data_IF_070329555843
#
_entry.id   IF_070329555843
#
_cell.length_a   1.000
_cell.length_b   1.000
_cell.length_c   1.000
_cell.angle_alpha   90.00
_cell.angle_beta   90.00
_cell.angle_gamma   90.00
#
_symmetry.space_group_name_H-M   'P 1'
#
loop_
_entity.id
_entity.type
_entity.pdbx_description
1 polymer ?
#
# COMPACT_ATOMS: atom_id res chain seq x y z
N UNK A 1 -3.67 -7.64 -2.07
CA UNK A 1 -5.04 -6.63 -1.97
C UNK A 1 -5.25 -5.39 -2.67
N UNK A 2 -6.33 -4.67 -3.39
CA UNK A 2 -6.59 -3.48 -3.91
C UNK A 2 -5.63 -2.60 -3.16
N UNK A 3 -5.06 -1.59 -3.33
CA UNK A 3 -4.06 -0.53 -3.42
C UNK A 3 -3.63 -0.88 -2.04
N UNK A 4 -3.01 -2.10 -1.77
CA UNK A 4 -2.00 -2.26 -0.56
C UNK A 4 -2.59 -1.67 0.66
N UNK A 5 -3.77 -1.40 0.85
CA UNK A 5 -4.56 -0.97 2.26
C UNK A 5 -5.00 -2.01 3.11
N UNK A 6 -4.64 -3.27 2.82
CA UNK A 6 -5.00 -4.29 3.94
C UNK A 6 -4.02 -5.45 3.58
N UNK A 7 -2.98 -5.42 4.79
CA UNK A 7 -2.56 -6.54 5.41
C UNK A 7 -2.88 -7.58 5.99
N UNK A 8 -3.60 -8.57 6.18
CA UNK A 8 -4.28 -8.87 7.52
C UNK A 8 -3.60 -9.52 8.56
N UNK A 9 -2.23 -9.65 8.60
CA UNK A 9 -1.45 -9.49 9.66
C UNK A 9 -1.63 -8.86 10.71
N UNK A 10 -1.69 -7.29 10.16
CA UNK A 10 -1.32 -6.22 11.01
C UNK A 10 -2.77 -6.26 12.26
N UNK A 11 -3.86 -7.23 12.02
CA UNK A 11 -4.78 -7.44 12.75
C UNK A 11 -4.03 -9.08 13.49
N UNK A 12 -4.26 -8.31 15.33
CA UNK A 12 -3.32 -9.30 16.03
C UNK A 12 -1.94 -8.91 16.29
N UNK A 13 -1.35 -8.34 15.87
CA UNK A 13 0.12 -8.29 15.69
C UNK A 13 1.17 -7.96 16.44
N UNK A 14 2.15 -7.79 16.95
CA UNK A 14 2.68 -7.57 17.82
C UNK A 14 2.00 -6.29 18.60
N UNK A 15 2.15 -5.90 19.87
CA UNK A 15 1.40 -4.54 20.56
C UNK A 15 2.75 -3.99 20.27
N UNK A 16 2.16 -2.34 20.63
CA UNK A 16 2.90 -1.06 20.17
C UNK A 16 3.28 -1.27 21.59
N UNK A 17 3.48 -1.12 22.42
CA UNK A 17 3.75 -1.17 24.18
C UNK A 17 3.58 -0.34 24.78
N UNK A 18 3.41 0.34 25.89
CA UNK A 18 3.37 1.75 26.94
C UNK A 18 3.33 2.80 25.88
N UNK A 19 2.78 3.90 26.25
CA UNK A 19 3.04 5.03 25.60
C UNK A 19 4.08 5.83 26.88
N UNK A 20 3.55 5.86 27.71
CA UNK A 20 4.47 6.02 28.88
C UNK A 20 5.41 5.02 29.53
N UNK A 21 6.58 4.93 30.43
CA UNK A 21 6.96 5.12 31.23
C UNK A 21 8.01 5.89 32.31
N UNK A 22 8.01 6.06 33.39
CA UNK A 22 8.45 6.68 34.49
C UNK A 22 10.21 6.52 34.03
N UNK A 23 10.81 7.50 34.63
CA UNK A 23 12.48 7.07 34.78
C UNK A 23 12.73 6.18 35.08
N UNK A 24 12.24 5.32 36.35
CA UNK A 24 12.68 4.26 37.07
C UNK A 24 12.13 3.20 36.32
N UNK A 25 10.80 2.90 35.56
CA UNK A 25 10.45 2.09 35.00
C UNK A 25 10.88 1.14 34.00
N UNK A 26 10.50 -0.19 34.14
CA UNK A 26 11.25 -0.96 33.00
C UNK A 26 10.27 -2.04 32.47
N UNK A 27 10.04 -2.18 31.11
CA UNK A 27 9.21 -3.29 30.92
C UNK A 27 9.28 -4.82 31.03
N UNK A 28 9.33 -5.51 32.47
CA UNK A 28 9.63 -6.73 32.79
C UNK A 28 8.81 -8.14 31.82
N UNK A 29 7.60 -8.08 31.00
CA UNK A 29 6.70 -8.53 30.35
C UNK A 29 6.45 -8.02 29.64
N UNK A 30 6.23 -8.28 28.08
CA UNK A 30 6.24 -7.96 26.65
C UNK A 30 5.38 -8.89 25.98
N UNK A 31 4.01 -8.50 25.84
CA UNK A 31 3.14 -9.79 25.19
C UNK A 31 3.64 -9.87 23.26
N UNK A 32 3.91 -10.91 22.98
CA UNK A 32 4.52 -11.46 22.24
C UNK A 32 3.66 -11.17 20.74
N UNK A 33 2.20 -11.37 21.20
CA UNK A 33 1.12 -11.23 20.32
C UNK A 33 -0.18 -10.83 20.99
N UNK A 34 -1.26 -10.03 19.99
CA UNK A 34 -2.51 -9.56 20.48
C UNK A 34 -3.28 -10.78 20.19
N UNK A 35 -4.44 -11.71 21.18
CA UNK A 35 -5.08 -12.14 20.54
C UNK A 35 -6.20 -11.53 19.93
N UNK A 36 -6.79 -11.90 18.36
CA UNK A 36 -7.93 -11.98 17.98
C UNK A 36 -8.77 -12.62 18.30
N UNK A 37 -10.21 -11.69 19.04
CA UNK A 37 -11.07 -12.29 19.54
C UNK A 37 -12.30 -12.93 18.15
N UNK A 38 -12.32 -11.93 16.89
CA UNK A 38 -13.01 -12.84 15.78
C UNK A 38 -12.51 -12.25 14.70
N UNK A 39 -12.50 -12.63 13.67
CA UNK A 39 -12.23 -12.28 12.25
C UNK A 39 -13.32 -12.85 11.27
N UNK A 40 -14.21 -11.59 10.39
CA UNK A 40 -15.38 -12.28 9.37
C UNK A 40 -15.18 -11.40 8.21
N UNK A 41 -14.92 -12.24 7.25
CA UNK A 41 -14.75 -11.75 5.92
C UNK A 41 -15.68 -12.41 4.93
N UNK A 42 -16.53 -11.12 4.24
CA UNK A 42 -17.65 -11.58 3.46
C UNK A 42 -16.82 -11.00 2.06
N UNK A 43 -17.02 -11.41 0.88
CA UNK A 43 -17.11 -11.04 -0.24
C UNK A 43 -17.62 -11.49 -1.32
N UNK A 44 -18.10 -10.36 -2.20
CA UNK A 44 -18.62 -11.13 -3.47
C UNK A 44 -18.53 -10.35 -4.94
N UNK A 45 -19.22 -10.93 -6.47
CA UNK A 45 -19.22 -10.11 -7.71
C UNK A 45 -20.16 -10.41 -7.67
N UNK A 46 -21.15 -9.23 -8.24
CA UNK A 46 -22.53 -9.34 -9.41
C UNK A 46 -22.08 -10.17 -10.72
N UNK A 47 -23.05 -10.74 -11.26
CA UNK A 47 -22.32 -10.72 -12.82
C UNK A 47 -22.63 -9.33 -13.88
N UNK A 48 -22.94 -8.76 -13.26
CA UNK A 48 -22.35 -6.91 -13.60
C UNK A 48 -21.55 -6.34 -13.55
N UNK A 49 -20.66 -6.76 -12.96
CA UNK A 49 -19.07 -6.72 -12.96
C UNK A 49 -18.75 -5.56 -10.72
N UNK A 50 -20.55 -5.48 -10.24
CA UNK A 50 -19.70 -4.80 -8.89
C UNK A 50 -19.49 -5.88 -8.18
N UNK A 51 -17.97 -5.47 -7.43
CA UNK A 51 -17.90 -6.46 -6.52
C UNK A 51 -17.71 -5.44 -4.91
N UNK A 52 -18.48 -6.43 -4.01
CA UNK A 52 -18.26 -5.71 -2.74
C UNK A 52 -17.59 -7.05 -1.72
N UNK A 53 -16.70 -6.18 -0.83
CA UNK A 53 -16.03 -6.87 0.12
C UNK A 53 -15.50 -6.03 1.35
N UNK A 54 -15.62 -6.80 2.31
CA UNK A 54 -16.26 -6.50 3.76
C UNK A 54 -15.41 -7.65 4.94
N UNK A 55 -14.33 -6.68 5.66
CA UNK A 55 -14.08 -7.27 6.37
C UNK A 55 -13.87 -6.25 7.91
N UNK A 56 -14.36 -7.52 9.19
CA UNK A 56 -13.93 -7.05 10.22
C UNK A 56 -13.47 -7.77 11.21
N UNK A 57 -12.72 -7.48 12.19
CA UNK A 57 -11.74 -8.39 13.16
C UNK A 57 -11.60 -7.18 14.25
N UNK A 58 -12.03 -8.28 15.64
CA UNK A 58 -11.76 -7.78 17.22
C UNK A 58 -10.53 -8.22 18.07
N UNK A 59 -9.93 -7.65 18.59
CA UNK A 59 -8.97 -8.24 18.89
C UNK A 59 -8.83 -7.87 20.87
N UNK A 60 -8.66 -8.21 21.27
CA UNK A 60 -8.54 -8.65 22.93
C UNK A 60 -7.67 -7.14 23.57
N UNK A 61 -7.89 -7.00 24.62
CA UNK A 61 -7.72 -5.87 25.22
C UNK A 61 -5.98 -6.56 26.09
N UNK A 62 -5.26 -6.24 25.51
CA UNK A 62 -3.86 -7.37 26.03
C UNK A 62 -2.64 -6.58 26.95
N UNK A 63 -2.30 -6.69 28.17
CA UNK A 63 -1.56 -6.28 29.43
C UNK A 63 -0.57 -6.44 29.17
N UNK A 64 0.98 -5.79 29.56
CA UNK A 64 2.26 -6.17 29.76
C UNK A 64 2.53 -6.06 31.19
N UNK A 65 4.01 -6.40 31.37
CA UNK A 65 4.07 -5.93 33.34
C UNK A 65 5.05 -5.05 33.16
N UNK A 66 5.24 -3.57 33.62
CA UNK A 66 6.17 -2.90 34.23
C UNK A 66 6.96 -3.10 35.66
N UNK A 67 7.85 -2.71 35.75
CA UNK A 67 8.51 -2.91 37.04
C UNK A 67 9.56 -1.72 37.39
N UNK A 68 9.48 -1.37 38.61
CA UNK A 68 10.29 0.20 39.12
C UNK A 68 11.37 -0.87 39.29
N UNK A 69 12.79 -0.36 39.18
CA UNK A 69 13.79 -0.63 38.88
C UNK A 69 14.20 -0.22 40.17
N UNK A 70 14.35 0.36 41.09
CA UNK A 70 14.48 1.16 42.34
C UNK A 70 13.84 -0.12 43.30
N UNK A 71 12.55 0.14 43.20
CA UNK A 71 11.80 -0.35 44.40
C UNK A 71 11.16 -2.03 44.23
N UNK A 72 11.74 -2.72 42.79
CA UNK A 72 11.23 -3.80 42.31
C UNK A 72 9.27 -4.00 42.48
N UNK A 73 8.91 -2.88 43.03
CA UNK A 73 7.21 -2.98 42.58
C UNK A 73 6.59 -3.50 41.40
N UNK A 74 6.02 -4.13 41.19
CA UNK A 74 5.43 -4.45 39.27
C UNK A 74 4.05 -3.99 39.53
N UNK A 75 3.93 -3.69 38.13
CA UNK A 75 2.51 -2.82 37.65
C UNK A 75 1.54 -3.74 36.70
N UNK A 76 0.39 -3.92 35.91
CA UNK A 76 0.11 -4.22 35.24
C UNK A 76 -0.53 -2.98 34.41
N UNK A 77 -0.48 -3.00 33.13
CA UNK A 77 -0.31 -1.90 31.99
C UNK A 77 -1.12 -2.42 30.75
N UNK A 78 -2.20 -1.91 30.14
CA UNK A 78 -2.62 -1.84 28.92
C UNK A 78 -1.68 -1.86 27.74
N UNK A 79 -1.34 -2.76 27.12
CA UNK A 79 0.10 -2.60 25.98
C UNK A 79 -1.16 -2.34 24.58
N UNK A 80 -2.02 -2.93 24.70
CA UNK A 80 -2.72 -3.03 23.77
C UNK A 80 -4.12 -2.85 23.73
N UNK A 81 -4.98 -1.69 23.50
CA UNK A 81 -6.14 -1.72 24.32
C UNK A 81 -7.55 -3.03 23.17
N UNK A 82 -8.42 -2.90 23.53
CA UNK A 82 -9.59 -3.87 22.47
C UNK A 82 -9.61 -2.97 21.78
N UNK A 83 -9.64 -3.62 20.03
CA UNK A 83 -9.28 -2.52 19.21
C UNK A 83 -10.56 -3.36 17.81
N UNK A 84 -10.90 -2.53 17.20
CA UNK A 84 -11.89 -2.94 15.83
C UNK A 84 -11.37 -2.46 14.30
N UNK A 85 -11.09 -3.42 13.34
CA UNK A 85 -10.12 -3.62 12.21
C UNK A 85 -11.58 -3.51 11.22
N UNK A 86 -11.55 -2.69 10.39
CA UNK A 86 -12.35 -2.93 9.65
C UNK A 86 -12.19 -2.48 8.02
N UNK A 87 -12.33 -2.98 7.54
CA UNK A 87 -12.32 -2.79 5.71
C UNK A 87 -13.61 -2.93 4.99
N UNK A 88 -13.83 -1.78 3.98
CA UNK A 88 -14.81 -2.06 3.35
C UNK A 88 -14.33 -1.85 1.74
N UNK A 89 -14.76 -2.54 0.86
CA UNK A 89 -14.47 -2.50 -0.72
C UNK A 89 -15.28 -2.59 -1.41
N UNK A 90 -15.93 -1.36 -2.18
CA UNK A 90 -16.88 -1.51 -3.76
C UNK A 90 -15.65 -1.35 -4.76
N UNK A 91 -16.48 -2.08 -6.08
CA UNK A 91 -15.20 -2.62 -6.84
C UNK A 91 -15.86 -2.81 -8.11
N UNK A 92 -16.57 -1.94 -8.91
CA UNK A 92 -17.04 -1.58 -9.87
C UNK A 92 -16.00 -2.31 -11.83
N UNK A 93 -16.11 -3.20 -11.84
CA UNK A 93 -15.74 -3.99 -13.40
C UNK A 93 -16.62 -3.29 -14.78
N UNK A 94 -15.65 -2.70 -15.47
CA UNK A 94 -16.71 -2.87 -16.87
C UNK A 94 -15.88 -2.88 -18.03
N UNK A 95 -16.53 -2.48 -19.10
CA UNK A 95 -15.36 -2.32 -20.51
C UNK A 95 -14.75 -3.68 -20.40
N UNK A 96 -14.99 -4.53 -20.00
CA UNK A 96 -13.84 -5.91 -19.71
C UNK A 96 -12.53 -5.69 -18.84
N UNK A 97 -12.05 -4.49 -19.24
CA UNK A 97 -10.46 -4.56 -19.10
C UNK A 97 -10.49 -2.77 -18.12
N UNK A 98 -11.45 -2.85 -17.67
CA UNK A 98 -11.48 -1.45 -16.44
C UNK A 98 -12.38 -1.16 -15.50
N UNK A 99 -12.00 -0.80 -14.76
CA UNK A 99 -12.31 -0.83 -13.01
C UNK A 99 -12.30 0.65 -12.05
N UNK A 100 -13.05 0.54 -11.33
CA UNK A 100 -12.95 2.03 -10.43
C UNK A 100 -13.26 1.27 -9.18
N UNK A 101 -12.21 1.35 -7.78
CA UNK A 101 -12.95 1.37 -6.82
C UNK A 101 -12.85 1.95 -5.48
N UNK A 102 -13.86 2.19 -4.86
CA UNK A 102 -13.12 2.69 -3.42
C UNK A 102 -13.18 1.57 -2.38
N UNK A 103 -12.37 2.24 -1.68
CA UNK A 103 -11.83 1.25 -0.35
C UNK A 103 -11.44 2.09 0.67
N UNK A 104 -12.29 2.00 2.07
CA UNK A 104 -11.78 2.17 3.20
C UNK A 104 -11.56 1.18 4.34
N UNK A 105 -10.19 1.32 4.97
CA UNK A 105 -9.79 1.19 6.36
C UNK A 105 -9.87 1.71 7.42
N UNK A 106 -10.69 1.17 8.55
CA UNK A 106 -11.13 2.01 9.93
C UNK A 106 -10.35 1.25 10.92
N UNK A 107 -9.60 1.45 11.70
CA UNK A 107 -9.23 1.01 13.07
C UNK A 107 -9.38 1.88 14.11
N UNK A 108 -10.40 1.32 14.75
CA UNK A 108 -11.16 1.80 16.14
C UNK A 108 -10.28 1.39 17.66
N UNK A 109 -9.61 2.03 18.71
CA UNK A 109 -9.21 1.54 19.53
C UNK A 109 -9.98 2.32 20.81
N UNK A 110 -10.21 1.43 21.79
CA UNK A 110 -10.82 1.67 23.10
C UNK A 110 -9.51 2.77 24.12
N UNK A 111 -10.29 3.94 24.15
CA UNK A 111 -9.58 4.89 25.46
C UNK A 111 -8.86 6.02 24.90
N UNK A 112 -7.27 6.50 25.01
CA UNK A 112 -6.87 7.44 24.36
C UNK A 112 -5.56 6.44 23.81
N UNK A 113 -6.03 6.03 22.88
CA UNK A 113 -4.94 5.33 21.88
C UNK A 113 -4.95 6.00 20.35
N UNK A 114 -4.33 5.31 19.64
CA UNK A 114 -3.92 6.40 18.32
C UNK A 114 -5.42 5.20 17.44
N UNK A 115 -6.37 5.94 16.71
CA UNK A 115 -7.12 6.01 15.90
C UNK A 115 -6.35 5.62 14.38
N UNK A 116 -7.19 4.97 13.80
CA UNK A 116 -6.70 5.72 12.16
C UNK A 116 -7.76 5.10 10.85
N UNK A 117 -8.35 5.97 9.71
CA UNK A 117 -9.40 5.86 9.14
C UNK A 117 -8.38 6.27 7.66
N UNK A 118 -8.17 5.13 6.78
CA UNK A 118 -7.97 5.16 5.42
C UNK A 118 -8.54 5.07 4.03
N UNK A 119 -8.82 5.94 3.15
CA UNK A 119 -9.62 5.84 2.37
C UNK A 119 -8.92 6.19 1.10
N UNK A 120 -9.02 5.03 -0.16
CA UNK A 120 -8.42 5.05 -1.38
C UNK A 120 -9.48 5.10 -2.49
N UNK A 121 -9.09 5.81 -3.42
CA UNK A 121 -9.83 5.93 -4.68
C UNK A 121 -9.00 5.11 -5.83
N UNK A 122 -9.18 4.14 -6.44
CA UNK A 122 -8.29 3.56 -7.20
C UNK A 122 -9.32 3.44 -8.43
N UNK A 123 -8.64 3.72 -9.93
CA UNK A 123 -9.21 2.92 -11.13
C UNK A 123 -8.33 3.38 -11.88
N UNK A 124 -8.34 2.11 -13.14
CA UNK A 124 -7.88 1.23 -13.78
C UNK A 124 -8.35 0.93 -14.95
N UNK A 125 -8.51 2.33 -16.27
CA UNK A 125 -9.33 2.38 -17.51
C UNK A 125 -8.35 2.10 -18.65
N UNK A 126 -9.05 0.93 -19.17
CA UNK A 126 -8.61 0.96 -21.15
C UNK A 126 -9.82 1.67 -22.02
N UNK A 127 -8.83 1.97 -22.93
CA UNK A 127 -9.73 2.34 -24.57
C UNK A 127 -10.51 1.22 -24.55
N UNK A 128 -11.65 1.02 -25.36
CA UNK A 128 -12.10 0.69 -26.46
C UNK A 128 -11.47 -0.37 -26.54
N UNK A 129 -10.05 -0.16 -27.31
CA UNK A 129 -9.31 -1.54 -28.20
C UNK A 129 -8.74 -1.79 -27.43
N UNK A 130 -8.22 -1.64 -26.16
CA UNK A 130 -7.12 -2.44 -25.16
C UNK A 130 -6.03 -1.67 -25.78
N UNK A 131 -5.40 -0.55 -26.09
CA UNK A 131 -4.44 -0.36 -26.79
C UNK A 131 -3.42 1.10 -25.35
N UNK A 132 -4.46 1.42 -25.04
CA UNK A 132 -4.05 2.58 -24.43
C UNK A 132 -4.72 2.58 -22.33
N UNK A 133 -3.67 2.49 -21.48
CA UNK A 133 -4.16 2.31 -20.41
C UNK A 133 -3.99 3.58 -19.06
N UNK A 134 -4.71 3.74 -18.39
CA UNK A 134 -4.53 5.08 -17.73
C UNK A 134 -5.11 4.38 -16.27
N UNK A 135 -4.02 4.35 -15.37
CA UNK A 135 -4.64 3.98 -13.91
C UNK A 135 -4.23 5.05 -12.91
N UNK A 136 -4.73 5.36 -11.28
CA UNK A 136 -4.54 6.55 -10.59
C UNK A 136 -4.97 5.84 -9.17
N UNK A 137 -4.31 5.83 -8.50
CA UNK A 137 -4.27 5.26 -6.75
C UNK A 137 -4.23 6.81 -6.14
N UNK A 138 -5.37 7.54 -5.32
CA UNK A 138 -5.74 8.46 -4.56
C UNK A 138 -6.00 8.28 -3.26
N UNK A 139 -5.11 8.12 -2.31
CA UNK A 139 -5.09 7.35 -0.97
C UNK A 139 -4.93 8.96 0.03
N UNK A 140 -6.10 8.68 1.19
CA UNK A 140 -5.90 9.68 1.95
C UNK A 140 -6.15 8.74 3.42
N UNK A 141 -4.84 8.95 4.40
CA UNK A 141 -4.88 8.80 5.71
C UNK A 141 -5.06 9.67 6.67
N UNK A 142 -6.03 9.36 8.03
CA UNK A 142 -6.03 10.37 8.78
C UNK A 142 -5.66 9.29 10.40
N UNK A 143 -4.97 9.83 11.18
CA UNK A 143 -4.55 9.21 12.21
C UNK A 143 -5.17 10.56 13.28
N UNK A 144 -6.37 9.69 14.47
CA UNK A 144 -6.32 10.81 15.37
C UNK A 144 -5.14 9.82 16.42
N UNK A 145 -4.35 10.54 16.68
CA UNK A 145 -3.26 10.53 18.06
C UNK A 145 -3.54 11.31 19.52
N UNK A 146 -2.64 10.92 20.19
CA UNK A 146 -3.25 11.52 21.52
C UNK A 146 -2.92 12.87 21.68
N UNK A 147 -2.13 13.37 20.91
CA UNK A 147 -1.65 14.58 20.84
C UNK A 147 -2.06 15.45 19.38
N UNK A 148 -3.11 14.71 18.88
CA UNK A 148 -3.89 15.43 17.62
C UNK A 148 -3.99 14.62 16.50
N UNK A 149 -4.49 15.53 15.43
CA UNK A 149 -4.80 14.90 14.02
C UNK A 149 -3.67 14.85 13.12
N UNK A 150 -3.29 13.55 12.75
CA UNK A 150 -2.59 13.43 10.96
C UNK A 150 -2.98 13.60 9.89
N UNK A 151 -2.97 13.92 9.20
CA UNK A 151 -3.67 13.95 7.51
C UNK A 151 -2.80 13.88 6.81
N UNK A 152 -2.39 12.67 5.46
CA UNK A 152 -1.29 12.76 4.80
C UNK A 152 -1.90 11.85 3.43
N UNK A 153 -1.39 12.08 2.52
CA UNK A 153 -2.01 11.73 1.38
C UNK A 153 -1.00 11.49 -0.15
N UNK A 154 -1.62 10.38 -0.84
CA UNK A 154 -0.49 9.43 -1.38
C UNK A 154 -1.27 9.13 -3.30
N UNK A 155 -0.84 9.50 -3.98
CA UNK A 155 -0.84 9.26 -5.24
C UNK A 155 -0.02 8.24 -6.10
N UNK A 156 -0.76 7.77 -6.78
CA UNK A 156 0.02 7.12 -7.67
C UNK A 156 -0.35 7.09 -8.95
N UNK A 157 -0.34 7.82 -10.31
CA UNK A 157 -0.58 7.78 -11.68
C UNK A 157 -0.29 7.96 -12.74
N UNK A 158 -0.77 6.92 -13.33
CA UNK A 158 0.34 6.88 -15.09
C UNK A 158 -0.99 6.59 -16.31
N UNK A 159 0.09 6.58 -16.87
CA UNK A 159 -0.63 6.58 -18.49
C UNK A 159 0.42 5.71 -19.39
N UNK A 160 -0.44 4.75 -20.24
CA UNK A 160 0.64 4.43 -21.20
C UNK A 160 -0.20 4.01 -22.18
N UNK A 161 0.51 3.33 -23.37
CA UNK A 161 0.42 2.35 -24.39
C UNK A 161 0.81 1.12 -24.49
N UNK A 162 -0.33 -0.34 -24.28
CA UNK A 162 0.27 -1.21 -23.86
C UNK A 162 -0.19 -2.13 -25.18
N UNK A 163 0.13 -1.99 -26.14
CA UNK A 163 -0.64 -2.83 -27.46
C UNK A 163 0.34 -1.91 -28.87
N UNK A 164 0.68 -3.13 -29.19
CA UNK A 164 1.23 -3.21 -30.70
C UNK A 164 3.03 -3.23 -30.44
N UNK A 165 4.11 -2.90 -31.11
CA UNK A 165 5.34 -2.89 -31.45
C UNK A 165 6.10 -1.75 -30.28
N UNK A 166 5.57 -0.67 -30.42
CA UNK A 166 6.51 0.65 -29.77
C UNK A 166 4.77 0.51 -28.70
N UNK A 167 5.80 0.63 -27.43
CA UNK A 167 4.68 0.65 -25.61
C UNK A 167 5.60 1.45 -25.17
N UNK A 168 4.79 2.35 -24.39
CA UNK A 168 5.29 3.36 -23.44
C UNK A 168 4.40 3.54 -22.37
N UNK A 169 5.14 3.96 -20.96
CA UNK A 169 4.33 4.73 -19.33
C UNK A 169 4.98 5.14 -19.33
N UNK A 170 4.11 6.12 -18.52
CA UNK A 170 4.65 7.43 -17.52
C UNK A 170 3.85 7.54 -16.29
N UNK A 171 4.53 7.39 -15.35
CA UNK A 171 4.12 7.45 -14.05
C UNK A 171 4.58 8.78 -12.94
N UNK A 172 3.84 8.93 -12.28
CA UNK A 172 3.82 9.68 -10.84
C UNK A 172 3.42 9.51 -9.88
N UNK A 173 4.29 9.08 -8.68
CA UNK A 173 4.40 8.66 -7.57
C UNK A 173 4.64 9.42 -6.72
N UNK A 174 3.59 9.91 -6.03
CA UNK A 174 3.47 11.33 -4.47
C UNK A 174 3.42 10.29 -3.20
N UNK A 175 4.13 10.49 -2.12
CA UNK A 175 3.54 10.63 -0.76
C UNK A 175 3.99 11.78 -0.04
N UNK A 176 3.29 12.68 0.73
CA UNK A 176 3.73 13.54 1.47
C UNK A 176 4.42 12.92 2.77
N UNK A 177 5.17 13.48 3.60
CA UNK A 177 5.30 12.76 5.10
C UNK A 177 5.06 12.70 6.20
N UNK A 178 3.53 13.19 5.92
CA UNK A 178 2.31 12.23 6.98
C UNK A 178 1.02 11.33 6.62
N UNK A 179 1.88 10.90 5.74
CA UNK A 179 0.68 9.74 5.26
C UNK A 179 1.44 8.36 5.21
N UNK A 180 0.28 7.88 6.03
CA UNK A 180 0.40 6.52 7.05
C UNK A 180 -0.67 5.86 7.06
N UNK A 181 -0.41 4.68 6.45
CA UNK A 181 -1.64 3.31 6.50
C UNK A 181 -1.15 2.27 7.48
N UNK A 182 0.07 1.76 8.32
CA UNK A 182 0.52 1.24 9.05
C UNK A 182 -0.23 0.42 9.93
N UNK A 183 -1.52 0.99 10.21
CA UNK A 183 -2.60 0.39 11.11
C UNK A 183 -3.22 -1.26 10.32
N UNK A 184 -2.97 -0.67 8.91
CA UNK A 184 -4.09 -2.25 8.12
C UNK A 184 -3.47 -1.98 6.75
N UNK A 185 -2.27 -1.41 6.34
CA UNK A 185 -1.50 -1.53 5.11
C UNK A 185 -0.04 -1.68 5.12
N UNK A 186 0.60 -2.12 4.30
CA UNK A 186 2.01 -1.79 4.15
C UNK A 186 2.54 -0.44 3.51
N UNK A 187 2.95 0.50 4.64
CA UNK A 187 4.28 1.55 3.85
C UNK A 187 5.37 1.28 4.57
N UNK A 188 6.44 1.35 3.88
CA UNK A 188 8.08 1.43 4.23
C UNK A 188 8.55 2.93 4.30
N UNK A 189 8.41 3.36 3.75
CA UNK A 189 8.77 5.06 3.67
C UNK A 189 7.27 6.02 2.82
N UNK A 190 7.58 7.03 3.51
CA UNK A 190 6.88 8.45 2.55
C UNK A 190 7.98 9.39 2.21
N UNK A 191 7.36 10.56 2.22
CA UNK A 191 7.61 11.48 1.67
C UNK A 191 8.73 11.14 0.63
N UNK A 192 8.08 11.25 -0.94
CA UNK A 192 8.66 11.18 -2.03
C UNK A 192 7.84 11.46 -2.95
N UNK A 193 8.65 12.05 -4.42
CA UNK A 193 8.01 12.55 -5.48
C UNK A 193 8.43 12.11 -6.85
N UNK A 194 8.03 10.86 -7.10
CA UNK A 194 8.93 10.28 -8.04
C UNK A 194 7.84 10.23 -9.34
N UNK A 195 8.90 10.83 -10.75
CA UNK A 195 8.84 10.37 -11.92
C UNK A 195 9.37 9.13 -12.64
N UNK A 196 8.36 8.27 -13.59
CA UNK A 196 8.96 7.51 -14.35
C UNK A 196 8.71 7.22 -15.89
N UNK A 197 9.42 7.05 -16.54
CA UNK A 197 9.05 6.71 -18.00
C UNK A 197 9.72 5.73 -18.24
N UNK A 198 8.71 4.69 -18.81
CA UNK A 198 9.64 4.08 -20.06
C UNK A 198 9.08 3.48 -21.46
N UNK A 199 9.84 3.60 -22.28
CA UNK A 199 9.49 3.49 -23.60
C UNK A 199 10.11 1.86 -24.13
N UNK A 200 9.16 0.97 -24.60
CA UNK A 200 9.95 0.07 -25.79
C UNK A 200 9.70 -0.23 -27.27
N UNK A 201 10.20 -1.07 -27.81
CA UNK A 201 10.12 -1.47 -29.00
C UNK A 201 10.51 -3.68 -28.68
N UNK A 202 9.09 -3.43 -30.07
CA UNK A 202 9.26 -5.07 -29.92
C UNK A 202 8.87 -5.75 -30.95
N UNK A 203 9.51 -6.67 -31.75
CA UNK A 203 8.40 -7.24 -32.67
C UNK A 203 7.51 -8.45 -32.65
N UNK A 204 6.57 -8.14 -33.07
CA UNK A 204 5.08 -9.04 -32.64
C UNK A 204 5.67 -10.42 -33.86
N UNK A 205 6.13 -10.30 -34.95
CA UNK A 205 6.65 -11.28 -36.12
C UNK A 205 7.69 -11.38 -36.46
N UNK A 206 8.15 -12.24 -36.73
CA UNK A 206 9.91 -12.26 -37.44
C UNK A 206 10.09 -11.66 -38.46
N UNK A 207 11.50 -11.01 -38.62
CA UNK A 207 11.76 -10.26 -39.04
C UNK A 207 13.21 -10.14 -39.87
N UNK A 208 12.76 -10.54 -41.09
CA UNK A 208 14.47 -11.19 -41.41
C UNK A 208 15.25 -12.27 -41.18
N UNK A 209 16.84 -11.80 -40.43
CA UNK A 209 17.49 -12.72 -39.79
C UNK A 209 16.86 -13.01 -38.66
N UNK A 210 15.94 -12.15 -37.71
CA UNK A 210 15.68 -12.33 -35.79
C UNK A 210 14.01 -13.07 -36.18
N UNK A 211 14.66 -13.84 -35.33
CA UNK A 211 13.14 -14.75 -34.98
C UNK A 211 12.13 -13.66 -33.83
N UNK A 212 12.79 -12.70 -32.95
CA UNK A 212 12.13 -11.58 -32.22
C UNK A 212 13.59 -10.24 -31.43
N UNK A 213 13.28 -9.36 -31.64
CA UNK A 213 13.87 -8.43 -30.81
C UNK A 213 12.97 -7.59 -29.73
N UNK A 214 13.90 -6.94 -28.52
CA UNK A 214 13.03 -6.22 -28.14
C UNK A 214 14.14 -4.96 -27.58
N UNK A 215 13.87 -3.73 -28.02
CA UNK A 215 14.55 -2.46 -26.99
C UNK A 215 13.79 -1.81 -26.75
N UNK A 216 14.16 -1.39 -25.13
CA UNK A 216 13.78 -0.76 -24.15
C UNK A 216 14.29 0.41 -23.42
N UNK A 217 13.88 1.05 -23.04
CA UNK A 217 14.61 2.37 -22.04
C UNK A 217 13.89 2.82 -20.80
N UNK A 218 14.29 3.20 -19.81
CA UNK A 218 13.59 3.77 -18.82
C UNK A 218 14.34 4.89 -18.41
N UNK A 219 13.75 5.64 -17.92
CA UNK A 219 14.27 6.87 -16.56
C UNK A 219 13.47 6.78 -15.82
N UNK A 220 13.80 7.01 -14.38
CA UNK A 220 13.58 7.69 -13.48
C UNK A 220 14.41 8.86 -12.71
N UNK A 221 13.48 9.99 -11.93
CA UNK A 221 13.72 10.81 -11.24
C UNK A 221 12.88 11.11 -10.21
N UNK A 222 13.60 11.09 -9.31
CA UNK A 222 13.05 10.87 -7.31
C UNK A 222 13.27 12.31 -7.04
N UNK A 223 13.05 12.43 -6.05
CA UNK A 223 12.86 13.39 -5.05
C UNK A 223 12.67 13.19 -4.23
N UNK A 224 12.35 14.26 -2.79
CA UNK A 224 11.65 14.46 -1.66
C UNK A 224 10.17 14.91 -1.83
N UNK A 225 8.96 14.77 -1.17
CA UNK A 225 8.21 15.68 -1.19
C UNK A 225 8.36 17.09 -0.59
N UNK A 226 8.85 16.83 0.49
CA UNK A 226 9.04 18.18 0.95
C UNK A 226 10.50 17.91 1.95
N UNK A 227 11.27 18.62 1.84
CA UNK A 227 11.39 19.85 0.97
C UNK A 227 11.87 19.71 -0.47
N UNK A 228 11.65 18.88 -1.79
CA UNK A 228 11.57 18.82 -2.37
C UNK A 228 13.21 18.82 -2.94
N UNK A 229 14.04 18.25 -2.54
CA UNK A 229 15.39 17.46 -2.35
C UNK A 229 15.71 16.45 -3.08
N UNK A 230 16.25 16.50 -4.27
CA UNK A 230 16.67 15.83 -5.45
C UNK A 230 17.60 14.80 -4.89
N UNK A 231 16.89 13.14 -5.15
CA UNK A 231 17.68 12.22 -4.57
C UNK A 231 18.61 11.38 -5.27
N UNK A 232 17.70 11.31 -6.65
CA UNK A 232 18.15 10.07 -7.92
C UNK A 232 18.04 10.76 -9.07
N UNK A 233 18.96 10.44 -10.02
CA UNK A 233 18.67 9.98 -11.66
C UNK A 233 18.68 8.97 -11.77
N UNK A 234 17.88 7.68 -12.59
CA UNK A 234 18.54 6.64 -13.17
C UNK A 234 17.69 6.61 -14.52
N UNK A 235 18.86 6.33 -15.45
CA UNK A 235 18.45 5.93 -16.80
C UNK A 235 19.17 5.14 -17.44
N UNK A 236 18.34 3.99 -18.05
CA UNK A 236 19.02 2.55 -18.75
C UNK A 236 18.26 2.01 -20.28
N UNK A 237 18.95 1.48 -20.10
CA UNK A 237 18.32 0.85 -21.88
C UNK A 237 18.73 -0.96 -21.53
N UNK A 238 17.92 -1.75 -22.33
CA UNK A 238 18.20 -2.98 -22.38
C UNK A 238 17.29 -3.54 -24.15
N UNK A 239 18.32 -4.64 -24.52
CA UNK A 239 17.97 -4.66 -25.71
C UNK A 239 18.69 -6.23 -25.75
N UNK A 240 17.41 -7.22 -26.21
CA UNK A 240 17.71 -8.74 -26.77
C UNK A 240 17.34 -8.66 -27.78
N UNK A 241 17.52 -9.86 -28.77
CA UNK A 241 17.54 -10.30 -29.58
C UNK A 241 17.66 -12.01 -30.19
N UNK A 242 16.98 -12.62 -30.58
CA UNK A 242 16.61 -13.94 -31.06
C UNK A 242 17.05 -14.42 -32.07
N UNK A 243 17.78 -14.87 -32.94
CA UNK A 243 17.98 -15.55 -34.62
C UNK A 243 16.84 -16.20 -34.62
N UNK A 244 17.09 -16.57 -36.14
CA UNK A 244 15.77 -18.03 -36.49
C UNK A 244 16.30 -18.83 -36.62
N UNK A 245 18.07 -19.13 -36.06
CA UNK A 245 18.85 -19.79 -36.31
C UNK A 245 19.45 -20.30 -34.74
N UNK A 246 18.93 -21.76 -34.38
CA UNK A 246 19.20 -21.94 -32.99
C UNK A 246 20.64 -22.83 -32.97
N UNK A 247 21.96 -21.89 -32.87
CA UNK A 247 23.19 -22.56 -32.99
C UNK A 247 23.37 -23.56 -31.76
N UNK A 248 23.16 -24.87 -32.55
CA UNK A 248 22.99 -26.12 -31.30
C UNK A 248 24.71 -25.96 -31.09
#
# INVERSE_FOLDING_TARGET
TKGNLFYSRRVGGRASGPENLDENEGISSFPDKVKTLNAIKVSGRSKKGLGIGVFNAITEKTYGTIEDTLTGNTRKEVFEPLANYNILVVDQQFNKNSSVSLINTNVTRNGHFRDANVTGLLFDLANKNNTYRTYGEVKMSNLNLPDGTQTGYSTNLGFGKNSGNYRFWVNHEYADTDYDINDMGILFRNNFNNFAFDASYRTLESTGKFNSYYFGIWYNYNRLADPSTYTSNNFGFNFNATTKKIFA
#
